data_IF_293545937695
#
_entry.id   IF_293545937695
#
_cell.length_a   1.000
_cell.length_b   1.000
_cell.length_c   1.000
_cell.angle_alpha   90.00
_cell.angle_beta   90.00
_cell.angle_gamma   90.00
#
_symmetry.space_group_name_H-M   'P 1'
#
loop_
_entity.id
_entity.type
_entity.pdbx_description
1 polymer ?
#
# COMPACT_ATOMS: atom_id res chain seq x y z
N UNK A 1 -68.77 -43.01 -5.12
CA UNK A 1 -68.13 -43.68 -6.10
C UNK A 1 -67.69 -43.14 -7.14
N UNK A 2 -66.45 -42.95 -7.29
CA UNK A 2 -65.75 -42.57 -8.56
C UNK A 2 -66.08 -41.27 -9.17
N UNK A 3 -65.21 -40.44 -9.53
CA UNK A 3 -63.54 -40.14 -10.46
C UNK A 3 -63.64 -40.42 -12.37
N UNK A 4 -63.54 -39.45 -12.30
CA UNK A 4 -63.49 -38.58 -13.71
C UNK A 4 -64.33 -37.22 -13.97
N UNK A 5 -64.26 -36.36 -14.72
CA UNK A 5 -64.25 -35.11 -14.98
C UNK A 5 -63.66 -33.90 -15.06
N UNK A 6 -62.68 -33.26 -14.78
CA UNK A 6 -61.64 -32.04 -14.19
C UNK A 6 -61.14 -31.80 -15.27
N UNK A 7 -61.52 -30.97 -16.48
CA UNK A 7 -60.53 -30.08 -17.65
C UNK A 7 -62.29 -29.87 -18.45
N UNK A 8 -62.11 -28.56 -18.66
CA UNK A 8 -61.70 -27.57 -18.64
C UNK A 8 -62.59 -26.14 -18.71
N UNK A 9 -62.13 -24.79 -18.53
CA UNK A 9 -63.00 -23.44 -18.85
C UNK A 9 -62.01 -22.63 -17.37
N UNK A 10 -61.65 -21.61 -17.53
CA UNK A 10 -61.43 -20.77 -18.15
C UNK A 10 -60.53 -19.84 -17.54
N UNK A 11 -59.45 -19.10 -18.75
CA UNK A 11 -58.40 -18.68 -18.77
C UNK A 11 -59.11 -16.73 -18.21
N UNK A 12 -58.04 -16.92 -16.63
CA UNK A 12 -58.16 -15.25 -16.58
C UNK A 12 -57.10 -14.50 -15.82
N UNK A 13 -55.94 -13.58 -16.37
CA UNK A 13 -55.42 -12.54 -15.89
C UNK A 13 -54.36 -13.36 -14.86
N UNK A 14 -53.01 -13.47 -15.37
CA UNK A 14 -52.19 -13.16 -14.44
C UNK A 14 -50.86 -12.76 -15.05
N UNK A 15 -51.03 -10.87 -14.30
CA UNK A 15 -49.50 -10.12 -14.66
C UNK A 15 -48.29 -11.11 -14.61
N UNK A 16 -47.45 -10.97 -14.92
CA UNK A 16 -46.01 -10.94 -14.84
C UNK A 16 -45.59 -10.02 -13.89
N UNK A 17 -45.59 -10.12 -12.57
CA UNK A 17 -45.31 -9.38 -11.53
C UNK A 17 -43.43 -9.42 -11.55
N UNK A 18 -43.07 -8.58 -12.62
CA UNK A 18 -41.98 -8.31 -12.85
C UNK A 18 -41.43 -8.52 -10.95
N UNK A 19 -40.65 -9.34 -10.64
CA UNK A 19 -39.24 -9.38 -10.33
C UNK A 19 -38.16 -8.06 -10.08
N UNK A 20 -38.66 -6.97 -9.85
CA UNK A 20 -37.83 -6.01 -9.62
C UNK A 20 -36.76 -6.38 -8.59
N UNK A 21 -35.56 -7.18 -8.93
CA UNK A 21 -34.09 -7.51 -8.37
C UNK A 21 -33.85 -5.79 -8.03
N UNK A 22 -33.42 -6.55 -6.61
CA UNK A 22 -32.67 -5.16 -5.37
C UNK A 22 -32.64 -3.92 -6.48
N UNK A 23 -33.13 -3.02 -6.58
CA UNK A 23 -32.56 -1.61 -7.65
C UNK A 23 -31.28 -1.45 -7.13
N UNK A 24 -30.48 -1.65 -7.97
CA UNK A 24 -28.70 -1.08 -7.75
C UNK A 24 -29.03 0.13 -7.63
N UNK A 25 -28.40 0.50 -5.87
CA UNK A 25 -28.15 1.74 -5.31
C UNK A 25 -27.16 2.18 -6.07
N UNK A 26 -27.73 3.39 -6.59
CA UNK A 26 -26.98 4.53 -7.63
C UNK A 26 -26.01 4.66 -7.54
N UNK A 27 -24.59 4.22 -7.44
CA UNK A 27 -23.51 4.52 -7.88
C UNK A 27 -23.37 6.21 -7.95
N UNK A 28 -23.20 6.70 -6.79
CA UNK A 28 -22.73 8.06 -6.60
C UNK A 28 -21.95 9.01 -7.73
N UNK A 29 -21.35 8.09 -8.08
CA UNK A 29 -20.54 8.47 -9.67
C UNK A 29 -20.87 7.72 -11.14
N UNK A 30 -21.60 8.39 -11.62
CA UNK A 30 -21.42 7.70 -13.28
C UNK A 30 -20.53 7.33 -13.47
N UNK A 31 -19.86 6.13 -14.06
CA UNK A 31 -18.53 6.09 -15.02
C UNK A 31 -18.33 6.75 -15.96
N UNK A 32 -19.31 7.30 -16.73
CA UNK A 32 -18.91 7.81 -18.01
C UNK A 32 -18.77 8.82 -18.27
N UNK A 33 -19.07 10.34 -17.26
CA UNK A 33 -17.96 11.39 -16.21
C UNK A 33 -16.62 10.98 -16.39
N UNK A 34 -15.84 9.65 -16.29
CA UNK A 34 -14.10 9.40 -16.12
C UNK A 34 -14.08 9.01 -17.11
N UNK A 35 -14.46 8.82 -18.72
CA UNK A 35 -14.06 8.42 -20.02
C UNK A 35 -13.00 9.12 -20.50
N UNK A 36 -13.20 10.48 -20.48
CA UNK A 36 -12.20 11.43 -20.83
C UNK A 36 -10.91 11.49 -20.52
N UNK A 37 -10.44 10.70 -19.23
CA UNK A 37 -9.41 10.51 -18.37
C UNK A 37 -9.08 9.70 -19.21
N UNK A 38 -9.32 8.25 -19.76
CA UNK A 38 -8.55 7.54 -20.88
C UNK A 38 -8.38 8.13 -22.25
N UNK A 39 -9.44 8.35 -22.75
CA UNK A 39 -9.07 8.85 -24.11
C UNK A 39 -8.47 9.77 -24.35
N UNK A 40 -7.88 10.80 -23.14
CA UNK A 40 -6.82 11.73 -23.27
C UNK A 40 -5.84 10.78 -23.38
N UNK A 41 -5.31 9.64 -22.64
CA UNK A 41 -4.21 8.97 -21.90
C UNK A 41 -3.79 8.41 -23.33
N UNK A 42 -5.10 7.60 -23.53
CA UNK A 42 -5.02 6.74 -25.25
C UNK A 42 -4.23 7.64 -26.36
N UNK A 43 -4.39 8.94 -26.34
CA UNK A 43 -4.24 10.00 -27.77
C UNK A 43 -2.70 10.70 -27.24
N UNK A 44 -2.31 10.39 -25.99
CA UNK A 44 -0.88 11.13 -25.74
C UNK A 44 0.39 10.55 -26.40
N UNK A 45 0.25 9.37 -26.97
CA UNK A 45 0.79 8.77 -28.03
C UNK A 45 1.16 7.25 -28.21
N UNK A 46 1.95 6.76 -29.28
CA UNK A 46 1.74 5.29 -29.61
C UNK A 46 1.82 4.74 -28.43
N UNK A 47 0.72 3.74 -29.24
CA UNK A 47 0.67 2.10 -28.04
C UNK A 47 1.94 1.19 -28.58
N UNK A 48 3.28 0.94 -27.61
CA UNK A 48 4.18 0.10 -28.25
C UNK A 48 4.38 -0.93 -28.06
N UNK A 49 3.68 -1.26 -26.85
CA UNK A 49 3.60 -2.36 -26.00
C UNK A 49 2.09 -2.70 -25.76
N UNK A 50 1.27 -3.82 -26.33
CA UNK A 50 -0.10 -4.79 -26.33
C UNK A 50 0.04 -5.97 -25.58
N UNK A 51 -0.14 -5.88 -24.34
CA UNK A 51 -0.67 -7.37 -23.78
C UNK A 51 -1.87 -7.32 -23.47
N UNK A 52 -2.50 -8.34 -22.77
CA UNK A 52 -3.82 -8.68 -22.47
C UNK A 52 -5.07 -7.90 -22.79
N UNK A 53 -5.05 -6.68 -22.58
CA UNK A 53 -6.16 -5.42 -22.72
C UNK A 53 -5.39 -4.16 -23.47
N UNK A 54 -5.79 -3.93 -25.03
CA UNK A 54 -5.29 -2.72 -25.23
C UNK A 54 -6.17 -1.52 -25.61
N UNK A 55 -5.26 -0.80 -25.66
CA UNK A 55 -6.06 0.98 -25.26
C UNK A 55 -7.21 1.26 -26.04
N UNK A 56 -7.40 0.76 -27.05
CA UNK A 56 -9.11 0.51 -27.46
C UNK A 56 -10.02 -0.24 -26.59
N UNK A 57 -9.47 -0.61 -25.49
CA UNK A 57 -10.02 -1.57 -24.58
C UNK A 57 -10.22 -1.06 -23.07
N UNK A 58 -9.45 -0.22 -22.90
CA UNK A 58 -8.89 0.66 -21.43
C UNK A 58 -10.11 0.91 -20.75
N UNK A 59 -11.01 1.78 -21.64
CA UNK A 59 -12.14 2.27 -20.30
C UNK A 59 -12.84 1.42 -20.31
N UNK A 60 -13.61 0.13 -20.73
CA UNK A 60 -14.70 -0.47 -21.03
C UNK A 60 -14.16 -1.68 -19.48
N UNK A 61 -12.57 -2.00 -19.74
CA UNK A 61 -12.38 -2.53 -18.68
C UNK A 61 -12.01 -1.96 -17.20
N UNK A 62 -11.55 -0.77 -17.46
CA UNK A 62 -11.88 0.58 -16.08
C UNK A 62 -12.89 0.54 -15.67
N UNK A 63 -13.71 0.58 -16.04
CA UNK A 63 -15.41 0.69 -15.94
C UNK A 63 -15.89 -0.41 -15.12
N UNK A 64 -15.45 -1.70 -15.77
CA UNK A 64 -15.92 -2.80 -14.81
C UNK A 64 -15.13 -3.37 -13.56
N UNK A 65 -13.64 -3.02 -13.95
CA UNK A 65 -12.64 -3.70 -12.91
C UNK A 65 -12.71 -2.40 -11.71
N UNK A 66 -12.60 -1.12 -11.77
CA UNK A 66 -11.51 -0.01 -11.17
C UNK A 66 -12.97 0.48 -10.31
N UNK A 67 -12.47 0.97 -9.24
CA UNK A 67 -13.21 1.81 -8.36
C UNK A 67 -12.86 3.15 -8.69
N UNK A 68 -14.58 3.87 -8.55
CA UNK A 68 -14.35 5.20 -8.90
C UNK A 68 -13.96 6.17 -7.86
N UNK A 69 -13.40 7.44 -8.20
CA UNK A 69 -13.04 8.24 -7.51
C UNK A 69 -13.35 9.71 -8.37
N UNK A 70 -13.63 10.96 -7.06
CA UNK A 70 -13.67 11.96 -8.14
C UNK A 70 -13.13 12.97 -6.37
N UNK A 71 -12.25 14.06 -6.80
CA UNK A 71 -12.13 15.21 -5.36
C UNK A 71 -11.67 16.62 -5.96
N UNK A 72 -11.60 17.54 -5.47
CA UNK A 72 -11.94 18.85 -5.87
C UNK A 72 -10.44 19.42 -6.97
N UNK A 73 -9.11 18.24 -6.29
CA UNK A 73 -8.22 18.36 -7.37
C UNK A 73 -8.00 17.85 -8.30
N UNK A 74 -8.08 18.50 -9.24
CA UNK A 74 -8.08 17.99 -10.94
C UNK A 74 -6.68 16.75 -10.81
N UNK A 75 -5.51 17.26 -10.49
CA UNK A 75 -4.47 16.11 -10.61
C UNK A 75 -4.48 15.26 -9.89
N UNK A 76 -4.91 15.06 -8.93
CA UNK A 76 -5.19 13.74 -7.64
C UNK A 76 -6.04 13.00 -8.45
N UNK A 77 -7.07 13.60 -9.14
CA UNK A 77 -8.75 12.37 -9.67
C UNK A 77 -7.84 12.20 -10.98
N UNK A 78 -6.71 12.97 -11.55
CA UNK A 78 -6.65 12.58 -13.32
C UNK A 78 -5.12 11.59 -12.67
N UNK A 79 -4.59 11.19 -12.02
CA UNK A 79 -3.36 10.80 -11.50
C UNK A 79 -3.72 9.11 -10.96
N UNK A 80 -5.19 9.78 -10.28
CA UNK A 80 -6.23 8.00 -9.71
C UNK A 80 -6.23 7.69 -11.32
N UNK A 81 -6.66 8.17 -11.90
CA UNK A 81 -7.41 7.04 -13.64
C UNK A 81 -5.91 6.56 -14.15
N UNK A 82 -5.04 7.15 -13.98
CA UNK A 82 -3.67 7.20 -15.03
C UNK A 82 -3.03 6.23 -14.53
N UNK A 83 -3.19 6.24 -12.79
CA UNK A 83 -2.28 4.59 -12.23
C UNK A 83 -3.03 3.36 -13.09
N UNK A 84 -4.49 3.08 -12.89
CA UNK A 84 -5.36 2.51 -13.32
C UNK A 84 -5.06 1.92 -14.81
N UNK A 85 -5.15 3.25 -15.91
CA UNK A 85 -4.98 3.03 -16.76
C UNK A 85 -3.04 2.21 -17.43
N UNK A 86 -2.38 2.80 -16.36
CA UNK A 86 -1.25 2.19 -17.02
C UNK A 86 -1.12 0.93 -16.18
N UNK A 87 -1.63 0.70 -15.18
CA UNK A 87 -1.58 -0.67 -14.26
C UNK A 87 -1.98 -1.52 -15.27
N UNK A 88 -3.22 -1.69 -15.89
CA UNK A 88 -3.63 -2.37 -16.73
C UNK A 88 -2.72 -2.84 -18.23
N UNK A 89 -1.84 -2.46 -18.75
CA UNK A 89 -1.17 -2.35 -19.60
C UNK A 89 0.02 -3.51 -18.91
N UNK A 90 0.15 -3.83 -17.49
CA UNK A 90 0.87 -4.95 -17.13
C UNK A 90 0.55 -5.97 -16.91
N UNK A 91 -1.12 -5.95 -17.44
CA UNK A 91 -1.74 -7.84 -17.07
C UNK A 91 -1.37 -8.47 -18.50
N UNK A 92 -0.78 -9.82 -18.51
CA UNK A 92 -0.12 -10.32 -19.68
C UNK A 92 -0.55 -11.50 -19.50
N UNK A 93 -0.91 -11.79 -20.06
CA UNK A 93 -1.40 -13.56 -20.24
C UNK A 93 -0.73 -14.70 -20.84
N UNK A 94 -0.47 -15.12 -20.13
CA UNK A 94 0.70 -16.60 -20.33
C UNK A 94 -0.09 -17.98 -20.22
N UNK A 95 0.50 -19.24 -20.45
CA UNK A 95 0.08 -20.47 -20.52
C UNK A 95 -0.06 -20.51 -18.89
N UNK A 96 0.62 -20.56 -17.99
CA UNK A 96 -0.15 -20.86 -16.92
C UNK A 96 -0.89 -19.60 -16.10
N UNK A 97 -1.97 -18.76 -17.37
CA UNK A 97 -2.68 -17.82 -16.05
C UNK A 97 -1.87 -16.12 -16.26
N UNK A 98 -3.10 -15.46 -16.22
CA UNK A 98 -2.29 -14.09 -16.31
C UNK A 98 -1.17 -13.84 -15.01
N UNK A 99 -0.38 -12.94 -15.59
CA UNK A 99 0.48 -12.14 -14.70
C UNK A 99 0.61 -10.59 -14.65
N UNK A 100 0.82 -9.63 -13.86
CA UNK A 100 1.03 -8.73 -14.19
C UNK A 100 2.86 -8.67 -14.20
N UNK A 101 3.29 -7.97 -15.16
CA UNK A 101 4.53 -7.52 -15.23
C UNK A 101 5.37 -6.37 -14.81
N UNK A 102 6.28 -5.99 -14.51
CA UNK A 102 6.79 -4.84 -13.91
C UNK A 102 7.69 -4.02 -15.26
N UNK A 103 8.34 -4.59 -16.23
CA UNK A 103 8.13 -4.04 -17.59
C UNK A 103 7.69 -4.06 -18.91
N UNK A 104 6.64 -3.08 -19.44
CA UNK A 104 6.20 -3.70 -20.77
C UNK A 104 7.64 -4.02 -21.95
N UNK A 105 8.43 -3.57 -22.28
CA UNK A 105 9.39 -4.29 -22.85
C UNK A 105 9.97 -4.95 -22.14
N UNK A 106 10.84 -6.21 -23.00
CA UNK A 106 11.41 -7.74 -22.41
C UNK A 106 12.91 -6.65 -22.01
N UNK A 107 13.49 -7.16 -20.45
CA UNK A 107 14.19 -6.89 -19.83
C UNK A 107 15.35 -8.24 -19.62
N UNK A 108 16.63 -8.38 -19.57
CA UNK A 108 17.42 -9.44 -19.45
C UNK A 108 17.24 -10.49 -18.30
N UNK A 109 17.37 -9.72 -17.21
CA UNK A 109 16.97 -9.85 -16.08
C UNK A 109 15.40 -10.36 -15.46
N UNK A 110 14.84 -10.25 -16.23
CA UNK A 110 13.20 -11.23 -15.97
C UNK A 110 13.30 -12.74 -15.98
N UNK A 111 12.59 -12.95 -15.37
CA UNK A 111 12.04 -14.50 -15.62
C UNK A 111 11.26 -15.06 -17.01
N UNK A 112 10.75 -16.43 -17.33
CA UNK A 112 10.03 -16.47 -18.42
C UNK A 112 9.06 -15.47 -18.02
N UNK A 113 8.44 -15.19 -19.64
CA UNK A 113 7.71 -14.56 -19.44
C UNK A 113 7.61 -12.80 -19.38
N UNK A 114 8.80 -12.37 -19.00
CA UNK A 114 8.93 -11.39 -19.07
C UNK A 114 8.67 -10.44 -17.52
N UNK A 115 8.42 -12.18 -16.06
CA UNK A 115 7.82 -11.92 -15.14
C UNK A 115 9.19 -11.26 -13.79
N UNK A 116 8.62 -10.46 -13.23
CA UNK A 116 10.10 -10.18 -11.73
C UNK A 116 8.98 -10.15 -10.79
N UNK A 117 9.94 -10.65 -9.52
CA UNK A 117 9.38 -10.31 -8.10
C UNK A 117 9.60 -9.32 -7.52
N UNK A 118 10.01 -8.26 -7.88
CA UNK A 118 10.88 -7.26 -7.42
C UNK A 118 9.50 -6.25 -6.46
N UNK A 119 8.40 -6.01 -7.34
CA UNK A 119 7.65 -5.59 -7.42
C UNK A 119 5.86 -5.95 -6.67
N UNK A 120 6.09 -7.70 -6.35
CA UNK A 120 4.71 -8.42 -6.35
C UNK A 120 4.08 -8.06 -5.31
N UNK A 121 5.01 -7.50 -4.74
CA UNK A 121 4.17 -7.16 -3.27
C UNK A 121 2.96 -5.86 -3.07
N UNK A 122 3.53 -4.91 -4.55
CA UNK A 122 3.07 -3.55 -4.92
C UNK A 122 1.71 -4.11 -5.98
N UNK A 123 2.11 -5.07 -6.80
CA UNK A 123 1.00 -5.40 -7.98
C UNK A 123 -0.30 -5.83 -7.25
N UNK A 124 0.25 -7.11 -6.34
CA UNK A 124 -1.05 -7.02 -5.21
C UNK A 124 -1.67 -5.85 -4.31
N UNK A 125 -1.09 -5.34 -4.12
CA UNK A 125 -1.37 -4.44 -3.14
C UNK A 125 -2.25 -3.10 -4.03
N UNK A 126 -1.94 -3.24 -5.16
CA UNK A 126 -2.71 -2.29 -6.02
C UNK A 126 -3.57 -3.05 -6.60
N UNK A 127 -3.49 -4.00 -7.21
CA UNK A 127 -4.88 -5.16 -7.71
C UNK A 127 -5.78 -6.04 -6.70
N UNK A 128 -5.60 -5.69 -5.40
CA UNK A 128 -6.61 -6.06 -4.46
C UNK A 128 -7.82 -5.57 -4.63
N UNK A 129 -7.80 -3.99 -4.85
CA UNK A 129 -8.88 -3.20 -5.06
C UNK A 129 -9.92 -3.46 -6.74
N UNK A 130 -8.99 -4.47 -7.89
CA UNK A 130 -10.20 -4.87 -8.43
C UNK A 130 -11.73 -5.30 -8.61
N UNK A 131 -12.18 -5.22 -8.61
CA UNK A 131 -13.57 -5.68 -8.83
C UNK A 131 -13.90 -7.71 -9.17
N UNK A 132 -12.76 -7.62 -10.38
CA UNK A 132 -12.37 -9.03 -10.61
C UNK A 132 -11.06 -9.52 -10.05
N UNK A 133 -10.99 -10.20 -8.84
CA UNK A 133 -9.81 -10.66 -8.16
C UNK A 133 -9.01 -11.81 -8.87
N UNK A 134 -9.53 -11.94 -9.92
CA UNK A 134 -9.11 -13.19 -11.10
C UNK A 134 -7.82 -12.56 -11.48
N UNK A 135 -7.20 -11.16 -12.02
CA UNK A 135 -6.55 -10.88 -12.25
C UNK A 135 -4.59 -11.22 -11.31
N UNK A 136 -4.79 -10.68 -10.02
CA UNK A 136 -4.20 -10.95 -8.82
C UNK A 136 -4.33 -12.52 -8.10
N UNK A 137 -5.02 -13.54 -8.48
CA UNK A 137 -4.87 -14.76 -8.11
C UNK A 137 -4.45 -15.37 -9.20
N UNK A 138 -4.12 -15.04 -10.29
CA UNK A 138 -3.60 -15.66 -11.22
C UNK A 138 -2.30 -15.48 -11.08
N UNK A 139 -1.81 -14.76 -11.02
CA UNK A 139 -0.46 -13.66 -10.90
C UNK A 139 0.10 -14.31 -9.38
N UNK A 140 -0.78 -14.64 -8.14
CA UNK A 140 -0.62 -15.50 -6.84
C UNK A 140 -0.04 -16.87 -7.61
N UNK A 141 -1.28 -17.23 -8.21
CA UNK A 141 -0.82 -18.36 -8.71
C UNK A 141 0.16 -19.04 -9.41
N UNK A 142 0.92 -17.91 -10.58
CA UNK A 142 1.90 -18.20 -11.59
C UNK A 142 3.08 -17.92 -10.64
N UNK A 143 3.07 -17.03 -9.13
CA UNK A 143 4.37 -17.30 -8.24
C UNK A 143 4.51 -18.35 -7.53
N UNK A 144 3.29 -18.94 -7.55
CA UNK A 144 3.35 -19.41 -6.02
C UNK A 144 3.42 -21.04 -6.40
N UNK A 145 2.71 -21.26 -7.41
CA UNK A 145 2.02 -22.76 -7.66
C UNK A 145 2.27 -23.28 -8.98
N UNK A 146 2.96 -22.53 -9.78
CA UNK A 146 3.52 -22.89 -11.10
C UNK A 146 5.21 -23.54 -11.22
N UNK A 147 5.77 -23.37 -10.63
CA UNK A 147 6.96 -23.57 -10.20
C UNK A 147 7.63 -25.45 -10.55
N UNK A 148 9.01 -25.82 -10.36
CA UNK A 148 9.07 -27.32 -10.42
C UNK A 148 7.87 -28.01 -9.37
N UNK A 149 6.99 -29.17 -10.14
CA UNK A 149 6.47 -30.01 -9.08
C UNK A 149 5.36 -29.53 -8.79
N UNK A 150 4.92 -28.09 -9.38
CA UNK A 150 3.80 -27.17 -8.82
C UNK A 150 4.33 -26.56 -7.53
N UNK A 151 5.54 -25.95 -7.58
CA UNK A 151 5.76 -25.39 -6.23
C UNK A 151 6.00 -23.88 -6.24
N UNK A 152 6.62 -23.34 -6.10
CA UNK A 152 7.30 -21.78 -6.00
C UNK A 152 8.37 -21.63 -6.82
N UNK A 153 7.77 -21.14 -8.34
CA UNK A 153 8.90 -20.50 -9.29
C UNK A 153 10.47 -19.85 -8.91
N UNK A 154 11.15 -20.44 -9.47
CA UNK A 154 12.43 -20.57 -8.77
C UNK A 154 13.13 -18.83 -8.56
N UNK A 155 12.82 -17.58 -9.43
CA UNK A 155 12.83 -16.51 -9.40
C UNK A 155 12.00 -16.04 -8.42
N UNK A 156 11.05 -16.77 -7.40
CA UNK A 156 10.44 -15.47 -6.77
C UNK A 156 11.19 -14.89 -5.80
N UNK A 157 12.20 -15.56 -5.18
CA UNK A 157 13.18 -15.35 -4.24
C UNK A 157 14.10 -14.86 -4.70
N UNK A 158 14.09 -14.07 -6.49
CA UNK A 158 15.04 -13.37 -6.61
C UNK A 158 15.40 -11.80 -6.10
N UNK A 159 14.39 -11.41 -5.74
CA UNK A 159 14.09 -9.59 -5.00
C UNK A 159 13.69 -10.04 -3.47
N UNK A 160 13.79 -9.17 -2.94
CA UNK A 160 13.33 -8.93 -1.41
C UNK A 160 11.43 -8.58 -1.52
N UNK A 161 10.91 -9.40 -0.53
CA UNK A 161 9.53 -8.69 -0.66
C UNK A 161 8.84 -9.38 0.11
N UNK A 162 7.69 -8.61 0.47
CA UNK A 162 6.65 -8.74 1.45
C UNK A 162 5.33 -9.56 0.91
N UNK A 163 5.85 -10.28 0.04
CA UNK A 163 4.12 -11.59 -0.20
C UNK A 163 3.23 -11.77 0.53
N UNK A 164 3.70 -12.27 1.72
CA UNK A 164 2.28 -12.82 2.72
C UNK A 164 1.78 -11.86 3.19
N UNK A 165 2.43 -10.75 3.69
CA UNK A 165 1.41 -9.00 3.91
C UNK A 165 0.39 -8.96 2.80
N UNK A 166 1.04 -9.27 1.81
CA UNK A 166 0.12 -8.06 0.58
C UNK A 166 -0.78 -9.33 0.10
N UNK A 167 -0.94 -10.94 0.11
CA UNK A 167 -2.04 -11.66 -0.15
C UNK A 167 -2.45 -11.47 1.51
N UNK A 168 -2.30 -11.84 2.54
CA UNK A 168 -3.51 -11.13 3.79
C UNK A 168 -3.61 -9.71 3.53
N UNK A 169 -3.38 -9.07 3.12
CA UNK A 169 -3.89 -7.50 2.92
C UNK A 169 -5.09 -7.59 1.72
N UNK A 170 -4.99 -8.38 0.73
CA UNK A 170 -5.75 -8.79 -0.61
C UNK A 170 -6.96 -9.54 0.40
N UNK A 171 -6.78 -10.34 1.25
CA UNK A 171 -7.66 -11.40 1.73
C UNK A 171 -8.76 -10.01 2.58
N UNK A 172 -8.02 -8.83 3.02
CA UNK A 172 -9.05 -8.33 3.97
C UNK A 172 -10.08 -7.37 3.39
N UNK A 173 -9.69 -7.50 1.84
CA UNK A 173 -9.69 -6.34 1.07
C UNK A 173 -11.00 -7.47 0.11
N UNK A 174 -11.00 -8.89 0.01
CA UNK A 174 -11.86 -9.37 -0.97
C UNK A 174 -12.67 -10.86 0.13
N UNK A 175 -12.41 -11.15 0.91
CA UNK A 175 -12.39 -11.82 2.04
C UNK A 175 -12.40 -13.31 1.32
N UNK A 176 -11.90 -13.28 0.65
CA UNK A 176 -11.63 -14.53 0.28
C UNK A 176 -10.85 -16.05 0.82
N UNK A 177 -11.27 -16.04 1.96
CA UNK A 177 -10.21 -17.57 3.30
C UNK A 177 -9.42 -18.42 2.39
N UNK A 178 -10.17 -19.35 1.52
CA UNK A 178 -9.73 -20.42 0.98
C UNK A 178 -8.45 -20.37 -0.08
N UNK A 179 -8.77 -19.12 -0.65
CA UNK A 179 -7.54 -18.79 -1.27
C UNK A 179 -6.57 -18.64 -0.86
N UNK A 180 -6.55 -17.53 0.21
CA UNK A 180 -5.53 -16.75 1.32
C UNK A 180 -4.84 -18.09 1.44
N UNK A 181 -5.58 -19.31 2.05
CA UNK A 181 -4.88 -20.28 2.72
C UNK A 181 -4.34 -21.19 2.41
N UNK A 182 -4.88 -21.24 1.42
CA UNK A 182 -4.32 -22.54 0.09
C UNK A 182 -2.32 -21.90 -0.45
N UNK A 183 -2.05 -20.73 0.03
CA UNK A 183 -1.20 -20.10 -0.32
C UNK A 183 -0.18 -20.45 1.31
N UNK A 184 -0.90 -20.76 2.40
CA UNK A 184 0.26 -21.05 3.85
C UNK A 184 1.23 -21.53 3.62
N UNK A 185 1.33 -23.05 2.12
CA UNK A 185 1.85 -23.77 2.63
C UNK A 185 3.39 -23.26 1.70
N UNK A 186 3.10 -22.16 0.44
CA UNK A 186 4.37 -21.50 -0.76
C UNK A 186 4.83 -20.57 0.44
N UNK A 187 4.36 -20.07 1.12
CA UNK A 187 4.74 -18.92 2.10
C UNK A 187 5.28 -19.24 3.12
N UNK A 188 4.91 -20.27 3.86
CA UNK A 188 6.12 -20.62 4.33
C UNK A 188 7.18 -21.34 3.78
N UNK A 189 7.38 -21.63 2.55
CA UNK A 189 8.53 -22.53 1.71
C UNK A 189 9.54 -21.04 1.11
N UNK A 190 8.82 -19.57 1.27
CA UNK A 190 9.34 -18.74 0.22
C UNK A 190 10.10 -18.53 1.87
N UNK A 191 9.60 -17.94 2.88
CA UNK A 191 10.36 -17.63 3.75
C UNK A 191 11.30 -18.16 4.29
N UNK A 192 11.29 -19.23 4.53
CA UNK A 192 12.20 -20.77 4.99
C UNK A 192 13.47 -20.69 3.69
N UNK A 193 13.00 -20.22 2.41
CA UNK A 193 14.22 -19.85 1.86
C UNK A 193 14.90 -18.80 2.34
N UNK A 194 14.20 -17.43 2.55
CA UNK A 194 15.15 -16.11 2.84
C UNK A 194 15.96 -16.61 4.20
N UNK A 195 15.57 -17.35 5.24
CA UNK A 195 16.03 -17.98 6.48
C UNK A 195 17.24 -18.51 6.09
N UNK A 196 17.20 -19.56 5.09
CA UNK A 196 18.64 -20.31 4.80
C UNK A 196 19.48 -19.64 4.42
N UNK A 197 18.75 -18.43 3.24
CA UNK A 197 19.62 -18.17 2.54
C UNK A 197 20.47 -16.72 2.74
N UNK A 198 19.50 -15.68 3.46
CA UNK A 198 19.89 -14.67 4.12
C UNK A 198 19.99 -13.99 5.39
N UNK A 199 20.16 -14.83 6.47
CA UNK A 199 19.72 -14.94 8.08
C UNK A 199 20.69 -15.01 8.10
N UNK A 200 21.53 -14.28 9.16
CA UNK A 200 22.86 -14.16 10.06
C UNK A 200 22.69 -14.69 11.34
N UNK A 201 23.57 -15.00 11.91
CA UNK A 201 23.78 -15.36 13.03
C UNK A 201 23.32 -14.75 14.32
N UNK A 202 22.90 -13.07 13.94
CA UNK A 202 22.71 -12.13 14.84
C UNK A 202 20.73 -12.65 15.21
N UNK A 203 20.73 -13.78 14.06
CA UNK A 203 18.69 -13.44 13.85
C UNK A 203 18.21 -11.63 12.68
N UNK A 204 19.30 -11.33 12.31
CA UNK A 204 19.11 -10.39 11.45
C UNK A 204 18.86 -11.14 10.05
N UNK A 205 18.36 -10.56 8.54
CA UNK A 205 18.52 -11.05 7.23
C UNK A 205 19.64 -9.63 6.52
N UNK A 206 20.18 -10.19 5.62
CA UNK A 206 21.29 -9.37 4.98
C UNK A 206 20.67 -9.63 3.66
N UNK A 207 20.97 -8.08 3.04
CA UNK A 207 20.47 -8.01 1.80
C UNK A 207 21.42 -7.23 0.88
N UNK A 208 21.63 -7.54 -0.64
CA UNK A 208 22.43 -6.71 -1.76
C UNK A 208 21.14 -5.31 -1.88
N UNK A 209 21.81 -4.39 -1.86
CA UNK A 209 20.99 -3.53 -2.45
C UNK A 209 20.07 -3.33 -4.33
N UNK A 210 21.13 -3.85 -5.22
CA UNK A 210 20.79 -4.94 -6.23
C UNK A 210 19.10 -5.52 -5.76
N UNK A 211 19.31 -6.43 -5.00
CA UNK A 211 18.29 -7.52 -4.55
C UNK A 211 17.23 -7.15 -3.88
N UNK A 212 17.45 -5.98 -3.52
CA UNK A 212 16.34 -4.98 -2.96
C UNK A 212 15.56 -4.37 -3.97
N UNK A 213 15.91 -4.48 -5.04
CA UNK A 213 15.57 -3.77 -6.62
C UNK A 213 16.19 -2.02 -6.50
N UNK A 214 16.76 -1.67 -5.50
CA UNK A 214 17.25 -0.42 -5.05
C UNK A 214 18.91 0.00 -5.28
N UNK A 215 19.63 -0.01 -6.53
CA UNK A 215 20.70 -0.23 -6.87
C UNK A 215 21.43 1.20 -6.98
N UNK A 216 22.65 1.71 -6.30
CA UNK A 216 23.28 2.82 -6.02
C UNK A 216 22.75 3.42 -5.25
N UNK A 217 22.15 2.74 -3.91
CA UNK A 217 21.62 3.88 -2.57
C UNK A 217 22.69 3.73 -1.72
N UNK A 218 22.95 5.23 -0.99
CA UNK A 218 23.75 5.24 -0.56
C UNK A 218 24.46 4.34 0.44
N UNK A 219 23.38 3.93 1.49
CA UNK A 219 24.28 2.92 2.47
C UNK A 219 24.27 1.46 1.53
N UNK A 220 24.06 1.08 0.38
CA UNK A 220 24.81 0.42 -1.11
C UNK A 220 24.61 -0.82 -0.09
N UNK A 221 25.11 -1.56 -1.68
CA UNK A 221 26.28 -3.01 -1.37
C UNK A 221 25.42 -3.96 -1.95
N UNK A 222 26.39 -3.94 -3.34
CA UNK A 222 26.16 -4.43 -4.72
C UNK A 222 26.45 -5.90 -4.16
N UNK A 223 27.80 -6.17 -3.52
CA UNK A 223 28.64 -7.02 -3.66
C UNK A 223 28.69 -7.38 -1.89
N UNK A 224 28.08 -7.19 -0.86
CA UNK A 224 28.13 -6.76 0.96
C UNK A 224 27.26 -7.45 1.00
N UNK A 225 27.23 -8.01 2.69
CA UNK A 225 26.11 -8.79 3.51
C UNK A 225 25.29 -7.68 4.41
N UNK A 226 25.13 -6.20 3.99
CA UNK A 226 24.69 -5.44 4.90
C UNK A 226 23.48 -5.90 5.65
N UNK A 227 23.20 -5.70 6.63
CA UNK A 227 21.82 -5.68 7.41
C UNK A 227 21.04 -4.76 7.53
N UNK A 228 19.88 -4.91 5.95
CA UNK A 228 19.50 -3.77 5.97
C UNK A 228 18.02 -3.52 6.53
N UNK A 229 17.38 -2.28 6.95
CA UNK A 229 16.03 -2.60 7.39
C UNK A 229 15.20 -2.47 6.39
N UNK A 230 15.17 -2.67 5.16
CA UNK A 230 14.33 -3.48 4.24
C UNK A 230 13.74 -5.02 4.36
N UNK A 231 14.75 -5.45 4.16
CA UNK A 231 14.45 -7.00 3.92
C UNK A 231 13.89 -7.73 5.44
N UNK A 232 14.70 -6.73 6.59
CA UNK A 232 14.05 -7.40 7.81
C UNK A 232 12.66 -6.90 8.18
N UNK A 233 12.67 -5.57 7.58
CA UNK A 233 10.75 -5.11 7.88
C UNK A 233 9.84 -6.20 6.81
N UNK A 234 10.31 -6.71 6.00
CA UNK A 234 9.56 -7.05 5.13
C UNK A 234 9.50 -8.68 5.76
N UNK A 235 10.38 -9.39 5.98
CA UNK A 235 10.43 -10.93 6.95
C UNK A 235 9.56 -10.52 8.40
N UNK A 236 9.65 -9.65 8.95
CA UNK A 236 8.88 -9.32 9.77
C UNK A 236 7.24 -9.21 9.46
N UNK A 237 7.28 -8.52 8.65
CA UNK A 237 5.81 -8.18 8.11
C UNK A 237 5.21 -9.40 7.90
N UNK A 238 5.92 -10.30 6.92
CA UNK A 238 5.70 -11.74 6.15
C UNK A 238 5.55 -12.60 7.12
N UNK A 239 5.97 -12.46 8.36
CA UNK A 239 5.94 -13.74 9.79
C UNK A 239 4.68 -13.13 10.14
N UNK A 240 4.27 -12.06 10.41
CA UNK A 240 3.30 -11.59 10.92
C UNK A 240 1.88 -12.47 9.91
N UNK A 241 1.64 -11.98 8.89
CA UNK A 241 0.88 -12.71 7.94
C UNK A 241 0.97 -14.19 7.95
N UNK A 242 2.07 -14.78 8.13
CA UNK A 242 2.06 -16.07 7.84
C UNK A 242 1.57 -16.63 9.27
N UNK A 243 1.74 -16.28 10.74
CA UNK A 243 0.99 -16.34 11.78
C UNK A 243 -0.40 -16.06 11.58
N UNK A 244 -1.28 -15.05 10.86
CA UNK A 244 -2.57 -14.63 11.25
C UNK A 244 -2.99 -16.06 9.97
N UNK A 245 -2.45 -16.27 9.20
CA UNK A 245 -3.19 -17.11 7.79
C UNK A 245 -2.83 -18.52 8.39
N UNK A 246 -2.06 -19.51 9.29
CA UNK A 246 -1.94 -19.86 9.94
C UNK A 246 -3.18 -20.22 10.88
N UNK A 247 -3.28 -19.46 11.97
CA UNK A 247 -4.51 -19.39 12.74
C UNK A 247 -5.83 -19.26 12.06
N UNK A 248 -6.23 -18.90 10.87
CA UNK A 248 -6.85 -19.22 10.03
C UNK A 248 -7.29 -20.09 9.07
N UNK A 249 -6.28 -20.79 9.00
CA UNK A 249 -5.83 -22.45 8.42
C UNK A 249 -6.11 -23.13 9.49
N UNK A 250 -6.49 -23.25 11.26
CA UNK A 250 -6.40 -23.95 12.28
C UNK A 250 -4.87 -24.66 12.29
N UNK A 251 -3.81 -24.19 12.38
CA UNK A 251 -2.54 -24.57 12.23
C UNK A 251 -2.03 -23.35 13.53
N UNK A 252 -2.69 -23.72 14.78
CA UNK A 252 -1.87 -23.22 15.85
C UNK A 252 -0.22 -23.37 16.06
N UNK A 253 0.08 -24.43 15.93
CA UNK A 253 1.69 -24.61 15.89
C UNK A 253 2.65 -23.85 15.07
N UNK A 254 2.17 -23.57 13.98
CA UNK A 254 2.51 -22.79 12.69
C UNK A 254 2.45 -21.73 13.06
N UNK A 255 1.26 -21.01 13.58
CA UNK A 255 0.89 -19.83 13.93
C UNK A 255 1.55 -19.17 15.19
N UNK A 256 1.91 -19.61 16.41
CA UNK A 256 2.74 -19.61 17.38
C UNK A 256 4.13 -19.60 16.88
N UNK A 257 4.86 -20.55 15.56
CA UNK A 257 6.43 -20.52 15.42
C UNK A 257 6.84 -19.06 14.91
N UNK A 258 5.45 -18.79 13.99
CA UNK A 258 5.45 -17.21 13.27
C UNK A 258 5.49 -16.39 13.78
N UNK A 259 4.70 -16.27 14.53
CA UNK A 259 4.76 -15.43 16.03
C UNK A 259 5.89 -14.72 16.80
N UNK A 260 6.59 -15.78 17.39
CA UNK A 260 7.82 -15.56 17.72
C UNK A 260 8.96 -15.10 16.84
N UNK A 261 9.06 -15.70 15.69
CA UNK A 261 9.98 -15.30 14.23
C UNK A 261 9.17 -13.49 14.45
N UNK A 262 8.05 -13.21 14.50
CA UNK A 262 8.31 -11.70 14.43
C UNK A 262 8.62 -11.13 15.38
N UNK A 263 7.85 -11.30 16.65
CA UNK A 263 8.79 -10.72 17.52
C UNK A 263 10.06 -10.53 18.13
N UNK A 264 11.06 -11.46 17.84
CA UNK A 264 12.29 -11.50 17.74
C UNK A 264 12.47 -10.65 16.51
N UNK A 265 12.19 -10.54 15.06
CA UNK A 265 12.77 -9.76 14.84
C UNK A 265 12.12 -7.81 14.77
N UNK A 266 10.75 -8.02 15.53
CA UNK A 266 10.55 -6.65 15.59
C UNK A 266 11.99 -6.09 16.91
N UNK A 267 11.79 -6.63 17.45
CA UNK A 267 13.28 -6.32 18.65
C UNK A 267 14.23 -6.09 18.31
N UNK A 268 15.07 -7.12 17.38
CA UNK A 268 16.21 -7.03 16.89
C UNK A 268 16.82 -5.94 16.17
N UNK A 269 15.42 -5.20 14.90
CA UNK A 269 15.33 -4.11 14.75
C UNK A 269 15.13 -2.70 15.38
N UNK A 270 14.11 -2.90 16.38
CA UNK A 270 14.42 -1.73 17.49
C UNK A 270 15.67 -1.67 17.58
N UNK A 271 16.53 -2.89 17.92
CA UNK A 271 17.50 -2.50 19.24
C UNK A 271 18.67 -2.02 18.30
N UNK A 272 18.92 -3.10 17.16
CA UNK A 272 20.20 -2.99 16.46
C UNK A 272 19.97 -2.22 15.25
N UNK A 273 19.10 -2.06 14.84
CA UNK A 273 19.14 -1.09 13.58
C UNK A 273 18.47 0.64 13.71
N UNK A 274 18.36 0.97 15.05
CA UNK A 274 17.58 2.13 15.46
C UNK A 274 19.22 2.94 15.81
N UNK A 275 19.68 3.63 14.58
CA UNK A 275 20.76 4.45 15.27
C UNK A 275 20.13 5.80 16.48
N UNK A 276 20.65 6.06 17.37
CA UNK A 276 19.97 6.65 18.81
C UNK A 276 20.40 8.39 18.11
N UNK A 277 21.73 8.47 17.80
CA UNK A 277 22.28 9.50 17.41
C UNK A 277 21.82 10.11 16.53
N UNK A 278 20.97 9.67 15.11
CA UNK A 278 20.63 9.97 13.56
C UNK A 278 19.36 10.03 14.37
N UNK A 279 18.55 9.46 15.12
CA UNK A 279 16.91 9.24 15.71
C UNK A 279 16.57 8.65 14.22
N UNK A 280 16.96 7.46 13.92
CA UNK A 280 16.46 6.74 12.51
C UNK A 280 17.21 5.55 12.62
N UNK A 281 16.48 5.17 11.80
CA UNK A 281 16.71 3.34 11.15
C UNK A 281 17.51 3.25 10.02
N UNK A 282 19.16 2.71 9.88
CA UNK A 282 19.86 2.83 9.09
C UNK A 282 20.41 1.21 9.08
N UNK A 283 20.74 1.21 7.82
CA UNK A 283 21.64 0.06 7.73
C UNK A 283 22.98 -0.04 8.74
N UNK A 284 23.05 -1.61 8.82
CA UNK A 284 24.15 -2.01 9.42
C UNK A 284 25.18 -2.65 8.51
N UNK A 285 26.28 -2.08 8.18
CA UNK A 285 27.36 -2.24 7.56
C UNK A 285 27.92 -3.86 7.91
N UNK A 286 28.70 -4.28 7.05
CA UNK A 286 29.17 -5.64 7.47
C UNK A 286 30.45 -5.32 8.39
N UNK A 287 30.91 -4.28 8.74
CA UNK A 287 32.22 -3.63 9.80
C UNK A 287 31.18 -3.71 11.37
N UNK A 288 29.95 -4.07 11.32
CA UNK A 288 29.29 -3.40 12.21
C UNK A 288 28.84 -1.79 12.39
N UNK A 289 29.20 -0.86 11.63
CA UNK A 289 28.94 0.08 11.65
C UNK A 289 27.74 0.64 10.98
N UNK A 290 27.11 1.51 11.81
CA UNK A 290 25.38 2.52 10.77
C UNK A 290 26.07 2.92 9.48
N UNK A 291 25.58 2.87 8.78
CA UNK A 291 25.83 3.69 6.84
C UNK A 291 25.82 4.77 7.10
N UNK A 292 25.26 5.84 7.90
CA UNK A 292 25.18 7.27 8.72
C UNK A 292 24.48 7.87 7.40
N UNK A 293 23.50 6.94 6.70
CA UNK A 293 22.35 7.39 5.71
C UNK A 293 20.93 7.18 6.02
N UNK A 294 20.12 8.22 6.28
CA UNK A 294 19.05 8.51 6.57
C UNK A 294 18.32 8.34 4.85
N UNK A 295 18.14 6.70 4.71
CA UNK A 295 17.39 6.42 3.25
C UNK A 295 15.73 6.41 3.67
N UNK A 296 14.55 7.17 2.84
CA UNK A 296 13.46 6.72 3.01
C UNK A 296 13.33 5.76 1.95
N UNK A 297 12.88 4.76 2.96
CA UNK A 297 12.36 3.60 1.99
C UNK A 297 12.09 2.46 3.03
N UNK A 298 10.82 1.79 3.00
CA UNK A 298 9.71 0.96 3.41
C UNK A 298 9.70 0.42 4.88
N UNK A 299 10.05 1.34 5.89
CA UNK A 299 9.87 1.70 7.07
C UNK A 299 8.67 2.10 7.96
N UNK A 300 7.78 2.85 6.91
CA UNK A 300 6.84 2.92 7.52
C UNK A 300 5.47 2.01 7.65
N UNK A 301 5.79 1.38 5.78
CA UNK A 301 4.51 0.46 5.64
C UNK A 301 4.07 -0.60 7.09
N UNK A 302 5.59 -1.26 6.85
CA UNK A 302 6.17 -2.49 8.32
C UNK A 302 5.31 -2.01 9.75
N UNK A 303 6.30 -0.63 9.78
CA UNK A 303 6.04 -0.29 11.40
C UNK A 303 5.26 0.46 11.85
N UNK A 304 4.23 1.15 10.85
CA UNK A 304 3.16 2.07 11.27
C UNK A 304 1.93 1.06 12.13
N UNK A 305 2.21 -0.31 12.11
CA UNK A 305 1.15 -1.70 12.59
C UNK A 305 1.95 -1.60 14.08
N UNK A 306 3.11 -1.34 14.50
CA UNK A 306 3.31 -1.48 15.61
C UNK A 306 3.25 -0.67 16.82
N UNK A 307 2.52 0.45 16.88
CA UNK A 307 1.78 0.65 17.77
C UNK A 307 2.94 1.55 18.99
N UNK A 308 4.11 2.23 18.26
CA UNK A 308 4.86 3.14 18.96
C UNK A 308 4.44 4.61 19.43
N UNK A 309 5.16 5.13 20.65
CA UNK A 309 4.73 6.26 21.08
C UNK A 309 5.26 7.20 20.34
N UNK A 310 4.60 8.82 20.42
CA UNK A 310 4.29 9.86 19.61
C UNK A 310 6.05 9.95 19.38
N UNK A 311 7.29 9.90 19.96
CA UNK A 311 8.65 10.63 19.57
C UNK A 311 9.35 10.27 18.39
N UNK A 312 8.20 8.35 18.35
CA UNK A 312 9.41 7.83 16.96
C UNK A 312 8.78 8.42 15.39
N UNK A 313 7.66 9.03 15.98
CA UNK A 313 6.35 9.79 14.56
C UNK A 313 7.27 10.69 13.95
N UNK A 314 7.52 11.50 14.96
CA UNK A 314 7.96 12.48 14.20
C UNK A 314 9.32 12.39 13.11
N UNK A 315 9.98 12.20 13.57
CA UNK A 315 11.56 11.37 12.80
C UNK A 315 10.90 11.00 11.77
N UNK A 316 10.46 9.93 10.99
CA UNK A 316 9.21 9.42 9.81
C UNK A 316 9.17 10.53 9.06
N UNK A 317 8.09 11.39 9.46
CA UNK A 317 7.61 12.51 8.88
C UNK A 317 8.63 13.27 8.22
N UNK A 318 9.80 13.46 8.66
CA UNK A 318 11.13 14.75 8.23
C UNK A 318 11.72 13.92 6.65
N UNK A 319 10.89 12.66 6.43
CA UNK A 319 11.79 12.42 5.45
C UNK A 319 10.47 12.18 4.04
N UNK A 320 9.50 12.69 4.76
CA UNK A 320 7.98 12.12 3.45
C UNK A 320 8.24 13.34 2.68
N UNK A 321 8.77 13.20 0.81
CA UNK A 321 8.05 14.47 0.19
C UNK A 321 9.38 14.55 -0.44
N UNK A 322 9.43 15.28 -1.90
CA UNK A 322 10.55 15.62 -2.43
C UNK A 322 11.76 16.28 -1.50
N UNK A 323 11.06 17.18 -1.12
CA UNK A 323 12.11 17.97 0.09
C UNK A 323 12.75 16.80 1.02
N UNK A 324 12.37 16.32 1.75
CA UNK A 324 12.53 15.71 2.65
C UNK A 324 13.92 14.41 1.63
N UNK A 325 13.70 13.99 0.78
CA UNK A 325 14.43 13.21 0.33
C UNK A 325 15.70 13.91 -0.39
N UNK A 326 15.66 15.38 -0.70
CA UNK A 326 16.77 16.01 -1.20
C UNK A 326 17.55 16.62 -0.05
N UNK A 327 16.92 16.54 1.42
CA UNK A 327 17.47 17.44 2.64
C UNK A 327 18.54 15.90 2.97
N UNK A 328 18.00 14.61 2.42
CA UNK A 328 18.92 13.48 3.16
C UNK A 328 19.77 13.42 2.54
N UNK A 329 19.84 13.68 1.35
CA UNK A 329 21.37 13.50 -0.32
C UNK A 329 21.92 15.06 0.45
N UNK A 330 21.81 16.19 0.89
CA UNK A 330 21.85 17.15 1.09
C UNK A 330 22.81 16.96 2.23
N UNK A 331 22.84 16.33 3.41
CA UNK A 331 23.50 16.58 4.59
C UNK A 331 24.74 15.34 4.04
N UNK A 332 24.48 14.38 3.44
CA UNK A 332 25.22 13.12 3.20
C UNK A 332 26.39 14.06 2.16
N UNK A 333 26.36 14.73 1.08
CA UNK A 333 27.15 15.79 0.86
C UNK A 333 27.76 17.23 1.39
N UNK A 334 27.45 17.45 2.57
CA UNK A 334 28.43 18.40 3.62
C UNK A 334 30.22 17.98 3.59
N UNK A 335 30.68 16.83 3.02
CA UNK A 335 32.01 16.52 2.98
C UNK A 335 33.15 16.49 1.76
N UNK A 336 32.27 16.52 0.59
CA UNK A 336 32.40 16.32 -0.74
C UNK A 336 32.35 17.50 -1.47
N UNK A 337 33.79 17.94 -2.33
CA UNK A 337 33.49 18.58 -3.32
C UNK A 337 32.35 18.01 -4.09
N UNK A 338 31.59 18.75 -5.09
CA UNK A 338 30.68 18.34 -5.96
C UNK A 338 31.33 18.42 -7.31
N UNK A 339 31.15 17.39 -8.22
CA UNK A 339 32.13 17.06 -9.43
C UNK A 339 31.12 17.84 -10.09
N UNK A 340 31.60 19.25 -11.19
CA UNK A 340 30.51 19.77 -11.72
C UNK A 340 30.67 18.99 -13.13
N UNK A 341 29.40 18.89 -13.61
CA UNK A 341 29.43 17.93 -14.98
C UNK A 341 28.97 19.49 -16.03
N UNK A 342 30.12 19.35 -16.91
CA UNK A 342 30.03 19.99 -17.57
C UNK A 342 29.33 19.54 -18.88
N UNK A 343 28.33 20.07 -18.84
CA UNK A 343 27.44 19.90 -20.22
C UNK A 343 28.09 20.56 -21.39
N UNK A 344 28.70 20.08 -22.31
CA UNK A 344 29.77 20.22 -23.57
C UNK A 344 28.50 20.85 -24.33
N UNK A 345 27.55 21.11 -24.35
CA UNK A 345 26.84 20.95 -25.71
C UNK A 345 26.48 22.80 -25.36
N UNK A 346 26.30 23.82 -24.28
CA UNK A 346 25.61 24.73 -23.98
C UNK A 346 26.33 25.79 -23.56
N UNK A 347 27.59 25.83 -22.74
CA UNK A 347 28.66 26.10 -21.54
C UNK A 347 27.49 27.59 -20.81
N UNK A 348 26.54 26.74 -20.20
CA UNK A 348 25.67 27.64 -18.93
C UNK A 348 25.50 27.13 -17.61
N UNK A 349 26.43 27.56 -17.22
CA UNK A 349 25.77 27.33 -15.48
C UNK A 349 24.49 27.85 -15.67
N UNK A 350 23.24 26.31 -15.11
CA UNK A 350 21.87 26.49 -15.15
C UNK A 350 21.38 26.51 -13.51
N UNK A 351 21.38 27.92 -12.73
CA UNK A 351 20.51 28.01 -11.67
C UNK A 351 19.59 27.13 -11.21
N UNK A 352 19.59 25.89 -10.56
CA UNK A 352 18.30 25.34 -9.83
C UNK A 352 17.06 25.92 -9.48
N UNK A 353 16.10 26.58 -10.06
CA UNK A 353 14.97 27.24 -9.17
C UNK A 353 14.23 26.22 -8.47
N UNK A 354 14.08 27.22 -7.14
CA UNK A 354 13.79 26.96 -5.54
C UNK A 354 12.01 26.53 -6.16
N UNK A 355 11.48 25.41 -5.85
CA UNK A 355 10.27 24.50 -5.57
C UNK A 355 9.88 24.94 -4.14
N UNK A 356 9.50 26.36 -3.83
CA UNK A 356 9.06 26.98 -2.47
C UNK A 356 7.98 27.35 -2.19
N UNK A 357 6.99 26.87 -3.77
CA UNK A 357 5.65 27.16 -3.84
C UNK A 357 4.57 26.00 -4.07
N UNK A 358 4.52 25.39 -2.57
CA UNK A 358 3.08 25.04 -2.36
C UNK A 358 2.79 24.19 -0.67
N UNK A 359 2.95 24.83 0.11
CA UNK A 359 2.68 25.08 1.49
C UNK A 359 1.54 26.00 2.29
N UNK A 360 0.77 25.90 2.30
CA UNK A 360 0.01 25.80 3.25
C UNK A 360 -1.31 24.80 3.50
N UNK A 361 -1.37 24.55 4.66
CA UNK A 361 -2.69 24.03 5.66
C UNK A 361 -2.79 22.47 5.16
N UNK A 362 -2.62 21.39 6.01
CA UNK A 362 -3.31 20.59 6.73
C UNK A 362 -2.90 20.20 7.67
N UNK A 363 -3.51 20.76 9.49
CA UNK A 363 -3.74 20.10 10.13
C UNK A 363 -4.89 19.38 10.34
N UNK A 364 -5.30 18.27 10.67
CA UNK A 364 -6.28 17.86 11.24
C UNK A 364 -6.35 17.15 12.59
N UNK A 365 -6.24 16.94 13.18
CA UNK A 365 -6.74 16.51 14.74
C UNK A 365 -7.01 15.10 14.75
N UNK A 366 -6.34 14.20 15.38
CA UNK A 366 -7.13 12.73 16.42
C UNK A 366 -7.87 13.55 17.61
N UNK A 367 -8.71 13.57 17.88
CA UNK A 367 -9.35 13.06 19.34
C UNK A 367 -10.65 13.55 19.50
N UNK A 368 -11.97 13.11 19.53
CA UNK A 368 -13.02 12.78 20.56
C UNK A 368 -12.54 13.74 22.29
N UNK A 369 -14.33 14.43 22.15
CA UNK A 369 -13.41 15.86 23.36
C UNK A 369 -13.74 15.50 24.99
N UNK A 370 -13.08 16.52 25.26
CA UNK A 370 -13.22 17.03 26.96
C UNK A 370 -12.57 18.28 26.70
N UNK A 371 -14.04 19.30 27.73
CA UNK A 371 -13.92 20.75 28.08
C UNK A 371 -12.54 20.76 29.21
N UNK A 372 -11.84 22.32 29.13
CA UNK A 372 -12.50 22.82 30.39
C UNK A 372 -10.47 23.93 29.68
N UNK A 373 -10.89 24.90 30.27
CA UNK A 373 -10.31 26.58 30.54
C UNK A 373 -9.18 26.63 31.39
N UNK A 374 -7.84 26.92 31.99
CA UNK A 374 -7.60 28.30 31.47
C UNK A 374 -5.96 28.36 31.91
N UNK A 375 -4.95 29.42 31.68
CA UNK A 375 -4.41 30.89 31.90
C UNK A 375 -3.37 31.24 31.27
N UNK A 376 -3.35 32.22 31.10
CA UNK A 376 -2.19 33.18 30.49
C UNK A 376 -1.55 33.86 31.57
N UNK A 377 -0.58 34.09 31.00
CA UNK A 377 -0.14 35.69 30.83
C UNK A 377 1.33 36.16 29.57
N UNK A 378 0.87 36.59 29.26
CA UNK A 378 1.87 38.16 28.61
C UNK A 378 2.81 37.30 26.97
N UNK A 379 2.76 38.49 25.95
CA UNK A 379 2.36 39.74 25.80
C UNK A 379 1.67 39.95 24.39
N UNK A 380 1.41 41.53 23.91
CA UNK A 380 0.46 42.15 23.52
C UNK A 380 1.37 42.10 22.40
N UNK A 381 0.83 41.91 20.81
CA UNK A 381 0.53 43.52 20.18
C UNK A 381 -0.38 43.00 18.32
N UNK A 382 -0.93 43.69 17.87
CA UNK A 382 -2.21 43.31 17.20
C UNK A 382 -2.34 43.67 15.34
N UNK A 383 -3.11 43.35 14.93
CA UNK A 383 -3.52 43.02 13.66
C UNK A 383 -4.80 42.86 12.76
N UNK A 384 -5.89 43.45 13.07
CA UNK A 384 -7.30 43.15 12.65
C UNK A 384 -7.16 42.55 11.21
N UNK A 385 -8.13 41.41 11.47
CA UNK A 385 -9.17 41.62 10.26
C UNK A 385 -9.80 40.01 10.29
N UNK A 386 -10.52 39.61 11.06
CA UNK A 386 -12.15 38.71 10.99
C UNK A 386 -13.15 39.47 11.66
N UNK A 387 -14.59 40.21 11.42
CA UNK A 387 -15.46 40.31 11.75
C UNK A 387 -16.35 39.14 10.94
N UNK A 388 -17.27 38.21 11.73
CA UNK A 388 -18.69 38.04 11.16
C UNK A 388 -18.61 35.95 10.70
N UNK A 389 -18.38 35.28 12.01
CA UNK A 389 -19.00 34.61 11.72
C UNK A 389 -18.93 33.85 13.32
N UNK A 390 -20.53 34.28 13.87
CA UNK A 390 -20.86 33.84 14.94
C UNK A 390 -22.39 33.68 15.08
N UNK A 391 -22.89 33.74 13.88
CA UNK A 391 -24.44 34.13 14.24
C UNK A 391 -25.13 32.19 13.69
N UNK A 392 -23.94 31.43 13.74
CA UNK A 392 -24.65 30.05 13.60
C UNK A 392 -24.31 29.04 14.36
N UNK A 393 -24.36 29.94 15.83
CA UNK A 393 -24.61 28.45 16.94
C UNK A 393 -25.13 29.59 17.75
N UNK A 394 -26.91 29.27 17.90
CA UNK A 394 -27.50 30.20 18.88
C UNK A 394 -28.00 28.38 19.35
N UNK A 395 -27.48 28.18 20.71
CA UNK A 395 -28.65 26.73 21.45
C UNK A 395 -29.36 27.58 22.01
N UNK A 396 -31.01 26.49 22.17
CA UNK A 396 -31.53 27.44 23.18
C UNK A 396 -31.30 27.33 24.70
N UNK A 397 -31.74 28.06 25.66
CA UNK A 397 -31.52 28.30 26.90
C UNK A 397 -32.18 26.85 27.80
N UNK A 398 -32.34 26.21 28.64
CA UNK A 398 -32.63 25.42 29.45
C UNK A 398 -33.68 26.02 30.49
N UNK A 399 -34.98 25.81 30.33
CA UNK A 399 -36.00 26.10 31.27
C UNK A 399 -36.27 25.80 32.66
N UNK A 400 -36.07 26.68 33.52
CA UNK A 400 -36.04 26.09 35.25
C UNK A 400 -37.09 26.15 35.82
N UNK A 401 -37.19 24.58 36.18
CA UNK A 401 -37.84 24.84 37.78
C UNK A 401 -39.25 24.36 38.02
N UNK A 402 -39.33 22.96 38.61
CA UNK A 402 -40.19 23.05 39.44
C UNK A 402 -39.49 21.53 40.64
N UNK A 403 -39.11 22.00 41.93
CA UNK A 403 -39.19 20.86 43.15
C UNK A 403 -40.23 20.98 43.50
N UNK A 404 -40.61 20.64 44.61
CA UNK A 404 -40.70 18.99 45.16
C UNK A 404 -41.59 19.33 45.95
N UNK A 405 -42.50 18.26 46.45
CA UNK A 405 -43.20 17.33 47.66
C UNK A 405 -43.16 15.66 47.28
N UNK A 406 -42.74 15.33 48.67
CA UNK A 406 -43.09 14.90 50.03
C UNK A 406 -43.35 13.35 49.55
N UNK A 407 -42.56 12.49 50.07
CA UNK A 407 -42.43 11.25 51.31
C UNK A 407 -43.48 10.19 51.55
N UNK A 408 -42.51 9.27 52.24
CA UNK A 408 -43.16 7.90 53.33
C UNK A 408 -43.57 6.88 52.12
N UNK A 409 -42.63 6.29 53.14
CA UNK A 409 -42.98 4.52 53.49
C UNK A 409 -43.36 4.06 52.28
N UNK A 410 -42.65 2.68 51.88
CA UNK A 410 -42.08 1.34 52.50
C UNK A 410 -41.14 0.89 51.79
#
# INVERSE_FOLDING_TARGET
MNRRRFLHLTAAGLSPAAFAGPARSPFVLDPETFRHHVESFNAMGKEEVVNLIPDAKAWEWMKRNVPLFTCPDRDIEQIYYFRWWTWRKHIKQTPHGIIVTEFLKPVKHAAEYNALSCAFGHHVAEGRWLHDPQVIEQDAHFWLRTGENGGLRKNFNQFSGWAAVALYDRWLADGNRDALVAYLDPLMLDYSAWERERLTESGLFWQRDVSDGMESSISGGRNVKNIRPSINSYMYGNAKAIAAIATLAGNQPVAREFRDKAARLKDLVERRLWNQSAAFFETLMESGEFARAREHRVHALVLRSSGRPRRVRSGLEAVDGPAGILRALRAHHRGTPQPGISDSVYRRRLSMERPELAVRHHDYSARAGQRAERVSPERRRPGRLFRDVSDLYQEPAPEAGRRPDGSVDR
#
